data_IF_814516591256
#
_entry.id   IF_814516591256
#
_cell.length_a   1.000
_cell.length_b   1.000
_cell.length_c   1.000
_cell.angle_alpha   90.00
_cell.angle_beta   90.00
_cell.angle_gamma   90.00
#
_symmetry.space_group_name_H-M   'P 1'
#
loop_
_entity.id
_entity.type
_entity.pdbx_description
1 polymer ?
#
# COMPACT_ATOMS: atom_id res chain seq x y z
N UNK A 1 42.34 28.33 8.47
CA UNK A 1 41.21 28.66 7.78
C UNK A 1 40.43 27.06 7.00
N UNK A 2 41.20 26.48 6.26
CA UNK A 2 40.10 25.02 5.59
C UNK A 2 39.74 24.39 6.98
N UNK A 3 40.49 24.32 8.07
CA UNK A 3 39.80 23.33 8.96
C UNK A 3 38.49 23.78 9.87
N UNK A 4 38.26 25.30 9.89
CA UNK A 4 37.46 25.88 10.23
C UNK A 4 35.73 25.99 9.53
N UNK A 5 36.54 25.79 8.00
CA UNK A 5 35.43 25.86 7.30
C UNK A 5 35.03 24.78 7.17
N UNK A 6 35.11 23.01 7.18
CA UNK A 6 34.84 21.86 7.47
C UNK A 6 33.96 21.83 8.56
N UNK A 7 33.85 22.14 9.68
CA UNK A 7 33.66 21.91 11.39
C UNK A 7 32.28 22.78 10.62
N UNK A 8 32.40 24.15 10.17
CA UNK A 8 31.00 25.31 10.05
C UNK A 8 30.05 24.14 9.41
N UNK A 9 30.58 23.70 8.31
CA UNK A 9 30.07 22.62 7.08
C UNK A 9 29.23 21.49 8.01
N UNK A 10 30.15 21.14 8.71
CA UNK A 10 29.24 20.06 9.55
C UNK A 10 28.21 20.37 10.20
N UNK A 11 28.70 21.28 10.72
CA UNK A 11 27.80 21.70 11.66
C UNK A 11 26.71 22.13 11.14
N UNK A 12 26.34 22.59 9.91
CA UNK A 12 25.09 23.40 9.36
C UNK A 12 24.67 22.08 8.52
N UNK A 13 25.23 20.58 8.58
CA UNK A 13 24.31 19.42 7.99
C UNK A 13 23.92 18.78 8.99
N UNK A 14 24.54 19.22 10.02
CA UNK A 14 23.91 18.50 11.50
C UNK A 14 22.25 19.60 12.23
N UNK A 15 22.41 20.42 11.79
CA UNK A 15 21.34 21.30 11.72
C UNK A 15 20.34 21.51 11.23
N UNK A 16 20.22 20.76 9.85
CA UNK A 16 19.47 20.52 8.35
C UNK A 16 18.33 19.39 8.58
N UNK A 17 19.36 18.28 9.43
CA UNK A 17 18.35 16.79 10.30
C UNK A 17 17.16 17.78 11.34
N UNK A 18 17.00 18.36 11.39
CA UNK A 18 15.75 18.67 12.30
C UNK A 18 14.32 18.41 11.71
N UNK A 19 14.25 17.31 10.83
CA UNK A 19 13.37 16.86 9.46
C UNK A 19 12.01 16.42 10.91
N UNK A 20 10.41 17.06 11.15
CA UNK A 20 9.93 16.84 11.58
C UNK A 20 9.69 15.19 11.43
N UNK A 21 9.60 14.59 13.00
CA UNK A 21 9.48 13.14 12.39
C UNK A 21 8.09 12.35 12.39
N UNK A 22 7.93 12.37 11.51
CA UNK A 22 6.51 11.46 10.79
C UNK A 22 6.29 10.03 11.91
N UNK A 23 5.70 10.02 12.33
CA UNK A 23 4.66 9.13 13.45
C UNK A 23 3.73 8.34 12.95
N UNK A 24 3.25 7.54 12.50
CA UNK A 24 1.82 6.84 12.53
C UNK A 24 1.61 6.07 13.93
N UNK A 25 0.37 6.16 13.74
CA UNK A 25 -0.24 6.14 15.01
C UNK A 25 -1.80 5.07 14.75
N UNK A 26 -1.61 4.36 15.68
CA UNK A 26 -3.16 3.32 15.95
C UNK A 26 -3.48 3.59 17.18
N UNK A 27 -4.74 3.88 17.56
CA UNK A 27 -5.27 3.62 18.92
C UNK A 27 -6.60 4.15 18.83
N UNK A 28 -7.02 4.57 20.26
CA UNK A 28 -8.31 4.63 20.80
C UNK A 28 -8.27 6.07 21.54
N UNK A 29 -9.01 7.05 21.00
CA UNK A 29 -9.70 8.25 21.83
C UNK A 29 -10.07 8.11 22.57
N UNK A 30 -9.40 8.67 23.93
CA UNK A 30 -9.90 8.47 25.61
C UNK A 30 -9.73 9.70 26.13
N UNK A 31 -9.67 10.94 25.72
CA UNK A 31 -10.50 12.15 25.87
C UNK A 31 -10.07 13.26 24.66
N UNK A 32 -10.78 14.28 25.17
CA UNK A 32 -10.68 15.39 24.13
C UNK A 32 -10.78 16.66 24.96
N UNK A 33 -10.42 17.49 24.12
CA UNK A 33 -9.81 18.68 24.36
C UNK A 33 -10.46 20.23 23.62
N UNK A 34 -11.25 20.95 24.70
CA UNK A 34 -11.70 22.15 23.78
C UNK A 34 -11.32 22.97 24.12
N UNK A 35 -11.52 24.48 23.04
CA UNK A 35 -10.77 25.91 23.60
C UNK A 35 -12.21 26.61 24.39
N UNK A 36 -11.74 27.96 24.92
CA UNK A 36 -13.27 28.68 25.39
C UNK A 36 -14.21 29.08 24.43
N UNK A 37 -14.32 28.46 23.13
CA UNK A 37 -15.12 28.79 22.04
C UNK A 37 -15.85 27.11 22.24
N UNK A 38 -15.56 26.24 22.81
CA UNK A 38 -15.73 24.65 22.84
C UNK A 38 -15.82 24.22 21.30
N UNK A 39 -14.45 24.98 20.75
CA UNK A 39 -13.82 24.23 18.96
C UNK A 39 -13.01 23.28 19.74
N UNK A 40 -12.64 21.83 18.85
CA UNK A 40 -11.96 21.10 19.59
C UNK A 40 -10.61 21.22 18.90
N UNK A 41 -9.61 20.92 19.75
CA UNK A 41 -8.11 21.59 19.65
C UNK A 41 -7.38 20.49 19.79
N UNK A 42 -7.53 19.57 20.62
CA UNK A 42 -6.72 18.05 20.52
C UNK A 42 -7.50 17.12 21.22
N UNK A 43 -7.08 15.89 20.89
CA UNK A 43 -7.31 14.39 21.34
C UNK A 43 -6.44 14.12 22.00
N UNK A 44 -6.61 12.95 23.34
CA UNK A 44 -5.64 12.27 23.50
C UNK A 44 -6.20 10.26 23.49
N UNK A 45 -5.34 10.14 22.73
CA UNK A 45 -5.49 8.92 22.36
C UNK A 45 -4.36 7.69 23.00
N UNK A 46 -4.70 6.36 23.18
CA UNK A 46 -3.85 5.55 23.55
C UNK A 46 -3.51 4.87 22.38
N UNK A 47 -2.32 4.59 22.40
CA UNK A 47 -2.12 3.91 20.64
C UNK A 47 -1.26 2.04 21.07
N UNK A 48 -1.24 1.65 20.62
CA UNK A 48 -0.99 0.13 20.33
C UNK A 48 0.64 0.10 20.20
N UNK A 49 1.48 1.48 19.54
CA UNK A 49 2.96 1.24 19.59
C UNK A 49 3.52 2.41 20.48
N UNK A 50 2.96 3.70 20.67
CA UNK A 50 3.39 4.85 20.70
C UNK A 50 2.88 5.30 22.52
N UNK A 51 2.15 4.28 23.10
CA UNK A 51 1.58 4.36 24.67
C UNK A 51 0.55 5.34 24.26
N UNK A 52 0.24 6.06 25.53
CA UNK A 52 -0.94 7.43 25.59
C UNK A 52 0.12 8.19 24.63
N UNK A 53 -0.95 9.45 23.80
CA UNK A 53 -0.08 10.59 23.21
C UNK A 53 -1.62 11.57 22.84
N UNK A 54 -0.72 12.66 22.97
CA UNK A 54 -1.50 13.55 22.61
C UNK A 54 -1.61 14.36 21.04
N UNK A 55 -2.80 14.33 20.73
CA UNK A 55 -2.82 14.92 19.12
C UNK A 55 -3.49 16.57 19.21
N UNK A 56 -2.71 17.02 18.17
CA UNK A 56 -3.18 18.32 18.58
C UNK A 56 -3.79 18.84 17.02
N UNK A 57 -4.88 19.31 16.87
CA UNK A 57 -5.38 19.47 15.89
C UNK A 57 -4.87 20.85 14.81
N UNK A 58 -4.50 20.91 13.91
CA UNK A 58 -4.07 21.93 13.04
C UNK A 58 -5.30 22.41 11.87
N UNK A 59 -5.56 23.81 11.45
CA UNK A 59 -6.39 24.33 10.80
C UNK A 59 -6.61 23.31 9.28
N UNK A 60 -5.24 22.60 9.07
CA UNK A 60 -4.99 21.61 8.32
C UNK A 60 -5.05 19.77 8.37
N UNK A 61 -5.22 19.99 9.49
CA UNK A 61 -5.54 18.47 9.91
C UNK A 61 -7.11 17.80 9.10
N UNK A 62 -6.55 17.05 8.38
CA UNK A 62 -7.95 15.79 7.68
C UNK A 62 -8.33 14.95 8.17
N UNK A 63 -9.51 15.03 8.22
CA UNK A 63 -10.58 14.36 8.68
C UNK A 63 -11.38 13.17 8.14
N UNK A 64 -10.89 12.07 7.94
CA UNK A 64 -11.48 11.23 7.18
C UNK A 64 -12.64 10.29 7.94
N UNK A 65 -13.87 11.20 7.80
CA UNK A 65 -15.00 10.67 8.88
C UNK A 65 -15.68 9.62 7.94
N UNK A 66 -15.98 8.13 8.04
CA UNK A 66 -17.80 7.69 7.09
C UNK A 66 -18.31 8.50 6.97
N UNK A 67 -19.22 8.62 5.80
CA UNK A 67 -20.45 9.30 4.96
C UNK A 67 -21.75 9.17 6.12
N UNK A 68 -21.69 7.86 6.88
CA UNK A 68 -22.36 7.65 7.91
C UNK A 68 -22.67 8.57 9.14
N UNK A 69 -21.44 8.99 9.38
CA UNK A 69 -21.02 10.25 10.44
C UNK A 69 -20.73 11.44 10.19
N UNK A 70 -21.09 12.71 11.07
CA UNK A 70 -20.67 13.73 10.81
C UNK A 70 -19.46 13.98 11.87
N UNK A 71 -18.53 15.25 11.06
CA UNK A 71 -17.37 15.63 11.93
C UNK A 71 -17.56 15.56 13.45
N UNK A 72 -18.81 15.92 13.66
CA UNK A 72 -19.40 16.45 14.90
C UNK A 72 -19.17 15.41 15.64
N UNK A 73 -20.23 14.36 15.06
CA UNK A 73 -20.68 12.67 15.36
C UNK A 73 -19.23 11.98 16.01
N UNK A 74 -17.68 12.33 14.89
CA UNK A 74 -16.77 11.73 15.19
C UNK A 74 -16.23 12.05 16.29
N UNK A 75 -15.80 13.60 16.65
CA UNK A 75 -15.70 13.94 17.97
C UNK A 75 -16.02 14.17 18.92
N UNK A 76 -17.56 13.56 19.08
CA UNK A 76 -18.56 13.60 20.35
C UNK A 76 -18.95 12.19 21.21
N UNK A 77 -18.61 11.20 19.97
CA UNK A 77 -18.82 10.23 20.29
C UNK A 77 -17.78 9.02 20.85
N UNK A 78 -17.86 9.07 22.67
CA UNK A 78 -17.05 7.94 23.08
C UNK A 78 -16.71 6.59 22.65
N UNK A 79 -17.39 5.97 22.16
CA UNK A 79 -17.35 4.59 21.55
C UNK A 79 -16.85 4.23 20.48
N UNK A 80 -16.28 5.94 19.47
CA UNK A 80 -14.99 5.73 18.08
C UNK A 80 -14.25 5.67 18.60
N UNK A 81 -13.69 4.77 17.82
CA UNK A 81 -12.16 4.40 17.72
C UNK A 81 -11.19 5.06 16.57
N UNK A 82 -11.01 5.99 16.99
CA UNK A 82 -10.36 6.75 15.45
C UNK A 82 -8.80 6.14 15.39
N UNK A 83 -9.01 5.98 14.09
CA UNK A 83 -7.66 5.87 13.61
C UNK A 83 -6.76 6.75 13.29
N UNK A 84 -5.30 6.72 13.51
CA UNK A 84 -4.09 7.87 13.37
C UNK A 84 -3.01 7.55 12.72
N UNK A 85 -3.42 8.38 11.66
CA UNK A 85 -2.27 7.59 9.98
C UNK A 85 -0.84 8.57 10.09
N UNK A 86 -0.78 9.55 10.55
CA UNK A 86 -0.11 10.48 10.30
C UNK A 86 0.35 11.66 10.89
N UNK A 87 1.10 11.68 12.00
CA UNK A 87 1.53 12.69 13.27
C UNK A 87 2.48 13.69 13.14
N UNK A 88 2.97 14.58 13.23
CA UNK A 88 4.06 15.32 13.19
C UNK A 88 4.57 15.60 14.91
N UNK A 89 6.14 15.52 14.93
CA UNK A 89 6.47 15.53 16.67
C UNK A 89 6.14 16.91 16.72
N UNK A 90 5.17 17.68 17.73
CA UNK A 90 5.05 18.56 18.00
C UNK A 90 6.06 19.41 19.21
N UNK A 91 7.21 20.10 18.91
CA UNK A 91 8.17 20.29 19.73
C UNK A 91 7.32 21.47 21.14
N UNK A 92 6.20 21.38 21.53
CA UNK A 92 5.12 22.35 21.89
C UNK A 92 5.98 21.95 23.59
N UNK A 93 6.40 22.93 24.43
CA UNK A 93 7.08 23.17 25.72
C UNK A 93 6.03 23.07 26.63
N UNK A 94 4.70 23.16 26.38
CA UNK A 94 3.68 23.39 27.75
C UNK A 94 2.76 22.11 27.46
N UNK A 95 2.61 21.74 28.29
CA UNK A 95 1.56 20.98 29.07
C UNK A 95 1.36 19.50 28.96
N UNK A 96 2.58 18.58 28.34
CA UNK A 96 2.32 17.53 28.02
C UNK A 96 2.22 16.42 29.20
N UNK A 97 1.28 17.01 29.85
CA UNK A 97 0.37 15.82 31.12
C UNK A 97 -0.98 15.36 30.74
N UNK A 98 -1.07 14.49 30.71
CA UNK A 98 -2.57 13.40 31.10
C UNK A 98 -2.61 12.59 32.20
N UNK A 99 -3.31 12.51 33.49
CA UNK A 99 -3.66 11.94 33.98
C UNK A 99 -2.71 12.12 35.44
N UNK A 100 -1.80 13.19 35.35
CA UNK A 100 -0.56 13.47 35.83
C UNK A 100 1.18 13.08 35.42
N UNK A 101 0.56 11.92 34.08
CA UNK A 101 1.77 11.60 33.52
C UNK A 101 2.10 12.02 32.16
N UNK A 102 3.75 12.29 31.87
CA UNK A 102 3.65 12.97 30.87
C UNK A 102 3.28 12.17 29.75
N UNK A 103 2.99 13.13 28.29
CA UNK A 103 2.90 12.16 27.16
C UNK A 103 3.67 12.71 26.60
N UNK A 104 3.92 11.97 24.93
CA UNK A 104 4.04 12.84 24.00
C UNK A 104 2.93 13.77 22.68
N UNK A 105 3.34 14.49 22.52
CA UNK A 105 2.14 15.35 21.45
C UNK A 105 2.95 15.51 20.22
N UNK A 106 1.90 15.69 18.94
CA UNK A 106 2.16 15.17 17.93
C UNK A 106 0.71 17.12 17.29
N UNK A 107 1.76 17.06 16.30
CA UNK A 107 0.77 17.66 15.00
C UNK A 107 0.26 16.66 14.43
N UNK A 108 -1.18 16.42 14.65
CA UNK A 108 -1.94 15.95 13.72
C UNK A 108 -2.03 16.20 12.26
N UNK A 109 -1.64 15.14 11.25
CA UNK A 109 -1.55 15.66 10.04
C UNK A 109 -3.29 15.46 9.25
N UNK A 110 -3.20 13.69 9.79
CA UNK A 110 -4.34 13.22 9.94
C UNK A 110 -5.54 12.16 10.46
N UNK A 111 -6.59 12.52 10.87
CA UNK A 111 -7.09 11.43 11.52
C UNK A 111 -7.79 10.73 11.06
N UNK A 112 -8.01 9.76 10.52
CA UNK A 112 -9.07 8.73 10.02
C UNK A 112 -10.27 7.89 11.29
N UNK A 113 -10.98 7.47 10.63
CA UNK A 113 -11.34 6.24 11.66
C UNK A 113 -11.48 4.74 11.08
N UNK A 114 -10.82 3.54 11.93
CA UNK A 114 -10.83 2.02 11.41
C UNK A 114 -12.01 2.00 10.96
N UNK A 115 -12.33 0.77 10.08
CA UNK A 115 -13.37 0.23 10.07
C UNK A 115 -14.17 -0.54 11.21
N UNK A 116 -15.36 0.54 11.17
CA UNK A 116 -15.69 0.40 12.99
C UNK A 116 -16.09 -1.27 13.55
N UNK A 117 -16.01 -1.49 14.46
CA UNK A 117 -16.01 -2.75 15.72
C UNK A 117 -17.52 -2.31 16.21
N UNK A 118 -18.13 -0.63 15.99
CA UNK A 118 -19.25 0.05 16.86
C UNK A 118 -20.27 -0.01 15.68
N UNK A 119 -20.18 -0.41 14.56
CA UNK A 119 -20.89 -0.58 13.05
C UNK A 119 -21.66 -1.86 13.28
N UNK A 120 -22.97 -1.75 13.01
CA UNK A 120 -23.87 -3.39 13.16
C UNK A 120 -22.88 -3.67 12.07
N UNK A 121 -22.81 -5.14 11.57
CA UNK A 121 -22.02 -5.92 11.00
C UNK A 121 -23.02 -5.95 9.44
N UNK A 122 -22.30 -6.03 8.39
CA UNK A 122 -23.26 -5.42 7.16
C UNK A 122 -23.79 -7.35 6.81
N UNK A 123 -23.03 -8.20 7.03
CA UNK A 123 -23.53 -9.09 6.85
C UNK A 123 -22.35 -10.28 7.38
N UNK A 124 -22.59 -11.50 7.40
CA UNK A 124 -21.64 -12.84 8.12
C UNK A 124 -21.04 -13.60 6.65
N UNK A 125 -20.15 -14.38 7.10
CA UNK A 125 -19.64 -15.34 6.27
C UNK A 125 -19.27 -16.62 6.88
N UNK A 126 -19.83 -17.69 6.69
CA UNK A 126 -19.34 -18.92 7.43
C UNK A 126 -18.18 -19.31 6.58
N UNK A 127 -17.19 -19.92 6.81
CA UNK A 127 -16.15 -20.54 6.81
C UNK A 127 -16.45 -22.50 6.47
N UNK A 128 -15.78 -22.95 6.12
CA UNK A 128 -15.64 -24.69 5.75
C UNK A 128 -15.81 -25.14 6.85
N UNK A 129 -15.38 -24.98 8.10
CA UNK A 129 -15.18 -25.37 9.05
C UNK A 129 -17.11 -24.90 9.75
N UNK A 130 -17.20 -24.16 9.39
CA UNK A 130 -18.55 -23.50 10.33
C UNK A 130 -18.34 -22.45 11.20
N UNK A 131 -16.64 -22.30 10.98
CA UNK A 131 -16.71 -20.80 11.75
C UNK A 131 -17.26 -19.45 10.91
N UNK A 132 -18.16 -18.65 12.01
CA UNK A 132 -18.58 -16.95 11.50
C UNK A 132 -17.94 -16.35 11.45
N UNK A 133 -17.52 -15.41 10.78
CA UNK A 133 -17.08 -13.73 10.90
C UNK A 133 -18.16 -12.93 10.31
N UNK A 134 -17.72 -11.90 11.19
CA UNK A 134 -18.78 -10.79 11.00
C UNK A 134 -18.02 -9.85 10.27
N UNK A 135 -18.73 -9.46 9.26
CA UNK A 135 -17.96 -8.37 7.73
C UNK A 135 -18.35 -7.35 8.28
N UNK A 136 -17.84 -6.06 7.92
CA UNK A 136 -17.63 -4.70 8.26
C UNK A 136 -17.11 -4.16 7.12
N UNK A 137 -17.91 -3.31 6.32
CA UNK A 137 -18.09 -2.62 5.10
C UNK A 137 -17.88 -1.19 5.34
N UNK A 138 -17.29 -0.37 4.32
CA UNK A 138 -17.08 0.80 3.75
C UNK A 138 -16.69 0.95 2.37
N UNK A 139 -16.29 2.10 2.16
CA UNK A 139 -16.38 2.72 0.65
C UNK A 139 -14.75 1.69 0.06
N UNK A 140 -13.66 1.87 0.67
CA UNK A 140 -12.31 1.65 0.96
C UNK A 140 -12.09 0.52 1.31
N UNK A 141 -12.42 -0.58 2.38
CA UNK A 141 -12.37 -1.87 3.03
C UNK A 141 -13.16 -2.42 3.77
N UNK A 142 -13.09 -3.95 4.03
CA UNK A 142 -13.66 -4.64 4.23
C UNK A 142 -13.14 -5.20 5.60
N UNK A 143 -13.85 -5.64 6.79
CA UNK A 143 -12.82 -6.07 7.57
C UNK A 143 -13.89 -7.27 8.33
N UNK A 144 -13.00 -8.44 8.24
CA UNK A 144 -13.78 -9.66 8.78
C UNK A 144 -13.27 -10.22 10.00
N UNK A 145 -13.80 -10.22 11.47
CA UNK A 145 -13.88 -10.09 12.55
C UNK A 145 -14.63 -11.41 12.71
N UNK A 146 -13.70 -12.41 13.29
CA UNK A 146 -14.46 -13.59 14.76
C UNK A 146 -15.74 -13.21 15.77
N UNK A 147 -16.79 -13.92 15.20
CA UNK A 147 -17.66 -14.05 16.65
C UNK A 147 -17.32 -13.53 17.75
N UNK A 148 -15.77 -13.51 18.58
CA UNK A 148 -15.18 -13.26 20.06
C UNK A 148 -14.80 -11.76 19.50
N UNK A 149 -14.51 -11.22 18.34
CA UNK A 149 -14.14 -9.63 18.73
C UNK A 149 -12.82 -9.80 18.51
N UNK A 150 -11.92 -10.86 17.60
CA UNK A 150 -10.89 -10.75 17.25
C UNK A 150 -10.80 -10.29 15.69
N UNK A 151 -10.11 -9.18 15.43
CA UNK A 151 -9.80 -9.07 13.55
C UNK A 151 -8.87 -9.74 12.91
N UNK A 152 -9.72 -10.81 12.26
CA UNK A 152 -9.06 -11.95 11.12
C UNK A 152 -8.33 -10.94 10.50
N UNK A 153 -8.62 -10.42 9.08
CA UNK A 153 -8.07 -10.15 8.20
C UNK A 153 -9.26 -8.85 7.14
N UNK A 154 -8.22 -7.91 6.72
CA UNK A 154 -8.95 -6.44 6.50
C UNK A 154 -8.65 -6.92 4.76
N UNK A 155 -9.50 -6.47 4.12
CA UNK A 155 -9.17 -6.28 2.90
C UNK A 155 -9.27 -4.73 2.55
N UNK A 156 -8.29 -4.11 1.83
CA UNK A 156 -8.45 -3.13 1.31
C UNK A 156 -9.02 -3.36 -0.37
N UNK A 157 -10.08 -2.56 -0.66
CA UNK A 157 -11.03 -2.58 -2.02
C UNK A 157 -9.38 -2.40 -2.70
N UNK A 158 -9.85 -3.26 -4.42
CA UNK A 158 -8.79 -2.90 -5.34
C UNK A 158 -9.02 -1.53 -6.04
N UNK A 159 -7.86 -0.66 -5.75
CA UNK A 159 -7.47 0.44 -6.41
C UNK A 159 -7.53 0.23 -7.76
N UNK A 160 -8.31 1.72 -8.49
CA UNK A 160 -8.33 1.59 -10.11
C UNK A 160 -7.25 3.14 -9.94
N UNK A 161 -6.58 3.18 -11.68
CA UNK A 161 -5.48 4.40 -11.55
C UNK A 161 -5.67 5.86 -11.20
N UNK A 162 -6.97 6.09 -11.11
CA UNK A 162 -8.01 7.14 -10.62
C UNK A 162 -7.44 7.57 -9.40
N UNK A 163 -7.52 7.18 -8.94
CA UNK A 163 -7.02 7.00 -7.20
C UNK A 163 -5.18 6.96 -7.33
N UNK A 164 -4.66 7.14 -7.75
CA UNK A 164 -3.18 6.69 -7.72
C UNK A 164 -2.69 8.41 -8.57
N UNK A 165 -2.00 8.65 -7.67
CA UNK A 165 -1.05 10.15 -8.17
C UNK A 165 -0.30 10.14 -8.66
N UNK A 166 -0.18 10.40 -9.86
CA UNK A 166 0.66 10.37 -11.42
C UNK A 166 1.19 11.59 -11.86
N UNK A 167 2.92 11.73 -12.23
CA UNK A 167 3.35 12.60 -13.00
C UNK A 167 3.71 12.55 -14.44
N UNK A 168 3.17 14.67 -14.79
CA UNK A 168 3.56 13.64 -16.26
C UNK A 168 2.74 12.66 -17.30
N UNK A 169 3.60 12.38 -18.56
CA UNK A 169 2.96 11.12 -19.31
C UNK A 169 2.43 10.11 -18.55
N UNK A 170 2.83 9.69 -17.06
CA UNK A 170 2.19 8.74 -16.50
C UNK A 170 1.07 8.66 -16.00
N UNK A 171 0.55 10.40 -16.02
CA UNK A 171 -0.91 10.70 -15.75
C UNK A 171 -2.19 10.22 -16.66
N UNK A 172 -3.01 9.60 -16.08
CA UNK A 172 -4.16 8.80 -16.85
C UNK A 172 -4.94 10.11 -16.95
N UNK A 173 -5.42 11.31 -16.71
CA UNK A 173 -5.59 12.67 -16.64
C UNK A 173 -5.45 13.47 -18.02
N UNK A 174 -4.17 13.08 -18.43
CA UNK A 174 -3.52 13.48 -19.38
C UNK A 174 -4.31 12.81 -21.07
N UNK A 175 -4.52 11.88 -20.77
CA UNK A 175 -5.45 10.97 -21.79
C UNK A 175 -6.67 11.64 -22.18
N UNK A 176 -7.40 11.62 -23.56
CA UNK A 176 -8.21 11.96 -24.09
C UNK A 176 -9.68 11.05 -23.23
N UNK A 177 -10.85 11.68 -22.70
CA UNK A 177 -11.48 11.10 -22.10
C UNK A 177 -11.91 9.82 -22.36
N UNK A 178 -12.21 9.06 -24.21
CA UNK A 178 -12.68 7.89 -24.39
C UNK A 178 -11.29 6.88 -23.99
N UNK A 179 -10.24 6.96 -24.07
CA UNK A 179 -9.24 6.40 -23.47
C UNK A 179 -9.13 6.21 -22.02
N UNK A 180 -9.53 7.40 -21.49
CA UNK A 180 -9.68 7.05 -20.21
C UNK A 180 -10.45 6.29 -19.58
N UNK A 181 -11.61 6.02 -19.83
CA UNK A 181 -12.90 5.55 -19.74
C UNK A 181 -12.64 4.09 -20.13
N UNK A 182 -11.69 3.44 -21.00
CA UNK A 182 -11.71 2.19 -21.59
C UNK A 182 -10.93 1.39 -20.42
N UNK A 183 -9.89 1.90 -20.10
CA UNK A 183 -8.74 1.96 -18.91
C UNK A 183 -9.77 1.56 -17.80
N UNK A 184 -10.17 2.40 -17.17
CA UNK A 184 -11.31 2.27 -16.02
C UNK A 184 -11.96 1.13 -15.73
N UNK A 185 -12.59 0.89 -17.02
CA UNK A 185 -13.84 -0.20 -17.53
C UNK A 185 -12.80 -1.80 -17.21
N UNK A 186 -11.67 -1.40 -18.04
CA UNK A 186 -10.73 -2.64 -17.65
C UNK A 186 -10.28 -3.22 -16.38
N UNK A 187 -9.65 -2.33 -15.34
CA UNK A 187 -9.61 -2.33 -14.17
C UNK A 187 -11.21 -2.95 -13.57
N UNK A 188 -12.44 -1.85 -13.71
CA UNK A 188 -12.91 -2.23 -12.90
C UNK A 188 -13.89 -3.69 -13.25
N UNK A 189 -13.70 -3.80 -14.58
CA UNK A 189 -14.36 -5.24 -14.54
C UNK A 189 -13.11 -6.67 -14.43
N UNK A 190 -11.84 -6.23 -14.72
CA UNK A 190 -11.18 -6.93 -13.85
C UNK A 190 -11.20 -7.74 -12.60
N UNK A 191 -11.85 -6.15 -11.81
CA UNK A 191 -12.31 -6.92 -10.09
C UNK A 191 -10.83 -7.30 -9.42
N UNK A 192 -10.86 -8.37 -8.54
CA UNK A 192 -10.40 -8.89 -7.29
C UNK A 192 -9.21 -9.58 -8.20
N UNK A 193 -8.11 -9.73 -7.95
CA UNK A 193 -7.04 -11.08 -8.31
C UNK A 193 -6.98 -12.24 -7.75
N UNK A 194 -7.88 -12.48 -6.57
CA UNK A 194 -7.90 -13.81 -5.32
C UNK A 194 -8.85 -13.66 -5.30
N UNK A 195 -9.11 -14.59 -4.67
CA UNK A 195 -10.83 -15.27 -4.02
C UNK A 195 -10.56 -14.81 -2.80
N UNK A 196 -11.47 -14.07 -1.96
CA UNK A 196 -11.69 -13.84 -1.11
C UNK A 196 -12.23 -14.79 0.07
N UNK A 197 -12.47 -15.96 -0.45
CA UNK A 197 -13.09 -16.88 0.50
C UNK A 197 -11.67 -18.06 0.55
N UNK A 198 -10.88 -18.03 -0.41
CA UNK A 198 -9.59 -18.96 0.14
C UNK A 198 -8.87 -18.35 0.69
N UNK A 199 -8.41 -16.94 1.16
CA UNK A 199 -7.90 -15.93 1.45
C UNK A 199 -8.34 -15.54 2.98
N UNK A 200 -9.52 -16.01 3.24
CA UNK A 200 -10.53 -15.82 4.71
C UNK A 200 -9.97 -17.03 4.88
N UNK A 201 -9.84 -18.46 4.40
CA UNK A 201 -9.55 -19.98 4.99
C UNK A 201 -7.98 -19.99 5.48
N UNK A 202 -7.38 -19.26 4.67
CA UNK A 202 -6.18 -19.22 4.88
C UNK A 202 -5.53 -18.70 6.25
N UNK A 203 -6.02 -17.14 6.19
CA UNK A 203 -6.49 -16.60 7.19
C UNK A 203 -6.95 -16.97 8.65
N UNK A 204 -8.15 -17.76 8.84
CA UNK A 204 -8.45 -18.63 9.80
C UNK A 204 -7.52 -19.41 9.76
N UNK A 205 -6.81 -20.50 9.43
CA UNK A 205 -5.74 -21.33 9.22
C UNK A 205 -4.36 -21.12 9.93
N UNK A 206 -3.88 -20.11 9.58
CA UNK A 206 -3.17 -19.17 10.10
C UNK A 206 -3.31 -18.72 11.76
N UNK A 207 -4.71 -18.35 12.04
CA UNK A 207 -5.07 -17.81 13.74
C UNK A 207 -5.07 -19.07 14.12
N UNK A 208 -5.42 -20.31 13.69
CA UNK A 208 -5.88 -21.71 14.48
C UNK A 208 -4.51 -21.82 14.58
N UNK A 209 -3.30 -21.96 13.84
CA UNK A 209 -2.11 -22.37 14.61
C UNK A 209 -1.52 -20.96 15.74
N UNK A 210 -2.12 -19.82 15.67
CA UNK A 210 -1.02 -18.64 16.33
C UNK A 210 -1.30 -19.63 18.00
N UNK A 211 -0.03 -18.80 18.36
CA UNK A 211 0.18 -19.03 20.06
C UNK A 211 -0.21 -17.95 21.08
N UNK A 212 -0.94 -16.99 19.82
CA UNK A 212 -1.06 -15.32 20.72
C UNK A 212 -1.97 -15.37 19.86
N UNK A 213 -3.44 -15.69 20.28
CA UNK A 213 -4.59 -15.62 19.88
C UNK A 213 -5.29 -14.32 20.55
N UNK A 214 -4.88 -13.90 21.55
CA UNK A 214 -5.35 -12.89 21.98
C UNK A 214 -5.01 -11.46 21.73
N UNK A 215 -3.43 -11.14 21.34
CA UNK A 215 -3.09 -10.48 20.63
C UNK A 215 -2.77 -10.86 18.99
N UNK A 216 -4.15 -11.03 17.80
CA UNK A 216 -3.57 -11.86 16.72
C UNK A 216 -3.03 -10.46 15.81
N UNK A 217 -2.26 -10.50 15.02
CA UNK A 217 -2.10 -9.64 14.87
C UNK A 217 -3.21 -9.62 12.96
N UNK A 218 -4.37 -8.89 13.42
CA UNK A 218 -4.55 -8.28 11.92
C UNK A 218 -4.13 -8.66 10.46
N UNK A 219 -4.71 -10.15 9.72
CA UNK A 219 -3.85 -9.58 8.50
C UNK A 219 -4.31 -9.22 7.64
N UNK A 220 -3.58 -8.63 6.04
CA UNK A 220 -4.24 -7.89 5.23
C UNK A 220 -4.01 -8.51 3.91
N UNK A 221 -5.17 -7.61 3.06
CA UNK A 221 -5.22 -7.82 1.78
C UNK A 221 -5.00 -6.56 1.05
N UNK A 222 -4.16 -6.24 0.31
CA UNK A 222 -4.28 -5.37 -0.57
C UNK A 222 -3.77 -5.42 -2.05
N UNK A 223 -4.54 -4.67 -2.85
CA UNK A 223 -4.18 -4.77 -4.22
C UNK A 223 -4.15 -3.35 -5.15
N UNK A 224 -2.86 -2.79 -5.03
CA UNK A 224 -3.14 -1.08 -5.79
C UNK A 224 -2.13 -1.31 -7.03
N UNK A 225 -2.52 -0.20 -7.86
CA UNK A 225 -2.19 0.15 -9.12
C UNK A 225 -1.25 1.40 -8.94
N UNK A 226 -0.35 1.48 -9.65
CA UNK A 226 1.13 2.18 -9.72
C UNK A 226 0.86 2.15 -11.06
N UNK A 227 1.80 3.76 -11.89
CA UNK A 227 2.05 3.92 -13.11
C UNK A 227 3.63 4.30 -12.70
N UNK A 228 3.92 3.18 -13.47
CA UNK A 228 5.53 2.87 -13.79
C UNK A 228 6.33 2.94 -15.13
N UNK A 229 6.02 3.52 -15.85
CA UNK A 229 6.67 4.29 -17.00
C UNK A 229 5.53 4.73 -17.82
N UNK A 230 5.98 5.09 -18.92
CA UNK A 230 4.98 5.97 -19.84
C UNK A 230 6.07 6.26 -21.21
N UNK A 231 5.41 6.60 -22.49
CA UNK A 231 6.19 6.99 -23.67
C UNK A 231 4.72 8.26 -24.16
N UNK A 232 4.61 8.26 -25.73
CA UNK A 232 3.73 9.21 -26.27
C UNK A 232 2.68 8.14 -27.01
N UNK A 233 3.12 6.86 -27.23
CA UNK A 233 1.93 6.00 -27.52
C UNK A 233 1.75 5.16 -26.37
N UNK A 234 2.20 4.96 -25.51
CA UNK A 234 1.90 4.09 -24.25
C UNK A 234 1.70 3.71 -22.67
N UNK A 235 0.44 3.43 -21.82
CA UNK A 235 1.04 3.87 -20.53
C UNK A 235 1.31 2.15 -20.29
N UNK A 236 2.36 2.74 -19.13
CA UNK A 236 2.41 1.20 -18.09
C UNK A 236 2.42 1.41 -16.38
N UNK A 237 1.35 0.09 -16.05
CA UNK A 237 0.63 0.53 -14.79
C UNK A 237 1.49 -1.12 -14.14
N UNK A 238 2.21 -1.02 -13.07
CA UNK A 238 1.98 -2.28 -12.06
C UNK A 238 0.47 -2.47 -11.14
N UNK A 239 0.33 -3.38 -11.48
CA UNK A 239 -0.82 -4.23 -10.03
C UNK A 239 0.14 -4.94 -9.46
N UNK A 240 0.16 -4.36 -8.03
CA UNK A 240 0.77 -5.30 -6.86
C UNK A 240 -0.38 -5.79 -6.38
N UNK A 241 0.04 -6.88 -5.95
CA UNK A 241 -1.13 -7.66 -4.60
C UNK A 241 -0.60 -8.46 -3.60
N UNK A 242 -0.57 -7.81 -2.35
CA UNK A 242 -0.07 -8.56 -0.97
C UNK A 242 -1.28 -9.66 -0.42
N UNK A 243 -0.90 -10.44 -0.34
CA UNK A 243 -1.73 -11.60 0.20
C UNK A 243 -1.10 -12.23 1.78
N UNK A 244 -1.86 -12.27 2.41
CA UNK A 244 -1.34 -13.15 3.86
C UNK A 244 -0.58 -14.03 3.62
N UNK A 245 0.82 -14.77 3.83
CA UNK A 245 1.80 -15.80 4.43
C UNK A 245 1.66 -16.16 5.47
N UNK A 246 1.79 -16.02 6.65
CA UNK A 246 2.03 -15.83 7.58
C UNK A 246 1.47 -14.51 8.97
N UNK A 247 1.64 -14.85 9.91
CA UNK A 247 0.83 -13.90 10.83
C UNK A 247 1.51 -12.42 10.89
N UNK A 248 2.83 -12.21 10.06
CA UNK A 248 3.26 -11.04 10.25
C UNK A 248 4.04 -10.92 8.36
N UNK A 249 4.03 -11.87 8.10
CA UNK A 249 4.35 -11.74 6.68
C UNK A 249 3.37 -12.12 5.65
N UNK A 250 3.50 -11.80 4.19
CA UNK A 250 2.96 -11.62 2.92
C UNK A 250 3.72 -11.97 2.16
N UNK A 251 2.74 -12.63 0.71
CA UNK A 251 3.09 -12.75 -0.04
C UNK A 251 3.21 -11.72 -1.06
N UNK A 252 4.09 -10.82 -2.11
CA UNK A 252 3.89 -10.11 -3.05
C UNK A 252 3.58 -10.67 -4.39
N UNK A 253 2.55 -10.63 -5.38
CA UNK A 253 2.76 -10.70 -6.80
C UNK A 253 2.14 -9.24 -7.55
N UNK A 254 3.22 -9.36 -8.45
CA UNK A 254 2.95 -7.87 -9.04
C UNK A 254 3.13 -8.39 -11.01
N UNK A 255 2.11 -7.40 -11.55
CA UNK A 255 1.98 -7.60 -12.82
C UNK A 255 1.58 -6.37 -13.59
N UNK A 256 1.94 -6.72 -14.74
CA UNK A 256 2.22 -5.05 -15.65
C UNK A 256 1.41 -5.16 -16.63
N UNK A 257 0.32 -4.00 -16.77
CA UNK A 257 -0.48 -3.93 -17.73
C UNK A 257 -0.28 -2.74 -18.27
N UNK A 258 -0.31 -2.76 -20.02
CA UNK A 258 -0.10 -1.72 -20.62
C UNK A 258 -1.14 -1.33 -21.90
N UNK A 259 -0.80 -0.45 -21.58
CA UNK A 259 -2.30 0.06 -22.36
C UNK A 259 -1.72 1.34 -23.73
N UNK A 260 -2.33 1.29 -24.55
CA UNK A 260 -2.17 2.42 -25.41
C UNK A 260 -3.05 3.45 -25.68
N UNK A 261 -2.49 5.20 -25.85
CA UNK A 261 -2.47 6.21 -24.96
C UNK A 261 -3.58 6.75 -25.98
N UNK A 262 -3.66 6.42 -26.93
CA UNK A 262 -5.16 6.83 -28.24
C UNK A 262 -6.37 6.51 -27.83
N UNK A 263 -6.24 4.68 -27.72
CA UNK A 263 -7.76 4.30 -27.87
C UNK A 263 -7.99 3.74 -26.24
N UNK A 264 -6.69 3.45 -25.51
CA UNK A 264 -6.93 2.86 -23.89
C UNK A 264 -6.75 1.82 -24.34
N UNK A 265 -7.13 0.80 -25.18
CA UNK A 265 -6.77 -0.52 -25.12
C UNK A 265 -5.59 -1.16 -24.47
N UNK A 266 -5.98 -2.32 -23.80
CA UNK A 266 -4.83 -3.37 -23.22
C UNK A 266 -4.05 -3.93 -24.96
N UNK A 267 -2.61 -3.67 -24.13
CA UNK A 267 -1.87 -4.63 -25.00
C UNK A 267 -0.98 -5.61 -24.63
N UNK A 268 -1.25 -6.98 -25.41
CA UNK A 268 -0.86 -8.34 -24.60
C UNK A 268 1.08 -7.69 -24.51
N UNK A 269 1.88 -7.87 -23.97
CA UNK A 269 3.24 -7.67 -23.04
C UNK A 269 4.23 -8.57 -24.02
N UNK A 270 3.75 -9.39 -24.74
CA UNK A 270 4.78 -9.84 -25.77
C UNK A 270 4.76 -8.94 -27.29
N UNK A 271 3.54 -8.24 -27.17
CA UNK A 271 3.62 -7.28 -28.27
C UNK A 271 4.58 -6.44 -28.48
N UNK A 272 5.25 -6.23 -27.55
CA UNK A 272 6.24 -5.13 -27.12
C UNK A 272 7.85 -5.37 -28.22
N UNK A 273 7.59 -6.82 -27.92
CA UNK A 273 9.44 -7.41 -28.09
C UNK A 273 9.66 -7.60 -29.47
N UNK A 274 10.29 -7.79 -29.97
CA UNK A 274 10.62 -7.99 -32.12
C UNK A 274 11.25 -10.11 -31.34
N UNK A 275 11.59 -10.59 -30.51
CA UNK A 275 11.65 -11.63 -30.70
C UNK A 275 10.48 -13.06 -30.14
N UNK A 276 10.09 -13.98 -30.43
CA UNK A 276 8.94 -14.51 -29.98
C UNK A 276 8.91 -14.84 -28.85
N UNK A 277 8.04 -15.31 -28.60
CA UNK A 277 7.49 -15.10 -26.64
C UNK A 277 8.21 -16.41 -26.07
N UNK A 278 8.44 -17.53 -26.84
CA UNK A 278 9.09 -18.58 -26.17
C UNK A 278 10.93 -18.41 -25.63
N UNK A 279 11.21 -17.26 -26.98
CA UNK A 279 13.03 -17.12 -26.62
C UNK A 279 13.01 -15.64 -25.71
N UNK A 280 11.75 -15.02 -25.49
CA UNK A 280 11.82 -13.73 -24.90
C UNK A 280 12.78 -14.07 -23.03
N UNK A 281 12.45 -15.20 -22.53
CA UNK A 281 13.08 -15.36 -21.43
C UNK A 281 13.99 -15.88 -20.99
N UNK A 282 15.03 -16.38 -22.15
CA UNK A 282 16.02 -16.79 -22.18
C UNK A 282 16.83 -15.60 -22.84
N UNK A 283 16.52 -14.59 -23.67
CA UNK A 283 17.43 -13.67 -23.57
C UNK A 283 17.10 -12.44 -23.13
N UNK A 284 15.90 -12.46 -22.14
CA UNK A 284 15.84 -11.39 -21.31
C UNK A 284 16.90 -12.07 -19.75
N UNK A 285 17.03 -13.15 -19.40
CA UNK A 285 18.46 -13.75 -18.49
C UNK A 285 19.38 -13.57 -18.81
N UNK A 286 20.18 -13.54 -20.59
CA UNK A 286 21.02 -13.46 -20.92
C UNK A 286 21.66 -11.77 -20.69
N UNK A 287 20.89 -10.74 -20.65
CA UNK A 287 21.00 -9.39 -20.34
C UNK A 287 21.41 -8.95 -18.72
N UNK A 288 20.06 -9.52 -18.05
CA UNK A 288 20.29 -9.28 -16.71
C UNK A 288 21.60 -10.12 -16.09
N UNK A 289 22.12 -10.76 -16.58
CA UNK A 289 23.80 -11.40 -16.19
C UNK A 289 23.55 -12.39 -15.37
N UNK A 290 22.52 -13.40 -15.38
CA UNK A 290 22.13 -13.98 -14.36
C UNK A 290 23.47 -15.29 -13.88
N UNK A 291 23.84 -15.39 -13.02
CA UNK A 291 24.50 -17.18 -13.10
C UNK A 291 24.20 -18.06 -13.34
N UNK A 292 24.94 -18.72 -14.23
CA UNK A 292 24.59 -20.16 -14.82
C UNK A 292 24.49 -20.83 -14.09
N UNK A 293 24.34 -21.09 -12.75
CA UNK A 293 23.52 -22.01 -11.71
C UNK A 293 22.30 -21.55 -11.35
N UNK A 294 21.51 -20.67 -11.79
CA UNK A 294 20.48 -19.63 -11.34
C UNK A 294 19.68 -19.95 -12.90
N UNK A 295 20.35 -19.69 -13.77
CA UNK A 295 19.93 -19.51 -15.12
C UNK A 295 18.59 -20.83 -15.85
N UNK A 296 19.24 -21.92 -15.47
CA UNK A 296 18.30 -22.86 -15.57
C UNK A 296 16.83 -22.94 -14.68
N UNK A 297 16.84 -22.65 -13.78
CA UNK A 297 16.09 -22.57 -13.04
C UNK A 297 15.34 -21.39 -13.34
N UNK A 298 15.29 -20.11 -13.07
CA UNK A 298 14.62 -18.64 -13.74
C UNK A 298 14.22 -19.30 -15.13
N UNK A 299 14.81 -19.71 -16.34
CA UNK A 299 14.13 -20.04 -17.33
C UNK A 299 13.03 -20.71 -17.25
N UNK A 300 12.98 -21.80 -16.56
CA UNK A 300 11.82 -22.71 -16.31
C UNK A 300 10.78 -21.96 -15.41
N UNK A 301 10.94 -21.34 -14.01
CA UNK A 301 10.08 -20.58 -13.93
C UNK A 301 9.45 -19.22 -14.52
N UNK A 302 10.47 -18.58 -15.72
CA UNK A 302 10.11 -17.64 -16.28
C UNK A 302 8.39 -17.69 -17.07
N UNK A 303 7.99 -16.36 -16.85
CA UNK A 303 6.56 -16.51 -17.15
C UNK A 303 6.55 -14.85 -17.86
N UNK A 304 5.85 -14.46 -18.66
CA UNK A 304 5.87 -12.99 -19.09
C UNK A 304 5.15 -12.16 -18.46
N UNK A 305 4.04 -12.53 -17.55
CA UNK A 305 3.40 -11.33 -16.38
C UNK A 305 4.85 -10.76 -15.23
N UNK A 306 5.78 -11.49 -15.17
CA UNK A 306 6.71 -11.42 -14.24
C UNK A 306 7.72 -10.09 -14.40
N UNK A 307 7.31 -9.75 -15.75
CA UNK A 307 7.85 -8.33 -16.60
C UNK A 307 7.40 -7.27 -16.09
N UNK A 308 8.19 -6.22 -15.70
CA UNK A 308 7.80 -4.95 -14.98
C UNK A 308 8.16 -3.80 -15.30
N UNK A 309 7.70 -2.98 -16.56
CA UNK A 309 8.48 -2.02 -17.07
C UNK A 309 8.72 -0.81 -15.93
N UNK A 310 9.83 -0.31 -16.13
CA UNK A 310 9.98 1.43 -15.05
C UNK A 310 10.70 1.93 -16.40
N UNK A 311 10.84 3.45 -15.98
CA UNK A 311 11.18 4.31 -17.01
C UNK A 311 13.09 3.84 -17.50
N UNK A 312 13.61 3.61 -16.28
CA UNK A 312 14.73 3.59 -16.87
C UNK A 312 15.39 2.02 -16.75
N UNK A 313 14.63 1.06 -16.81
CA UNK A 313 14.67 -0.45 -16.62
C UNK A 313 13.33 -1.33 -16.80
N UNK A 314 13.82 -2.61 -17.10
CA UNK A 314 13.34 -3.77 -17.25
C UNK A 314 12.94 -4.57 -16.06
N UNK A 315 12.18 -4.64 -14.91
CA UNK A 315 12.35 -5.74 -13.85
C UNK A 315 11.90 -7.37 -14.47
N UNK A 316 12.94 -8.79 -14.62
CA UNK A 316 11.96 -9.65 -13.89
C UNK A 316 11.56 -9.53 -12.44
N UNK A 317 10.22 -10.01 -12.12
CA UNK A 317 10.29 -10.11 -10.56
C UNK A 317 9.47 -11.41 -10.58
N UNK A 318 10.31 -12.51 -9.99
CA UNK A 318 10.08 -13.39 -9.54
C UNK A 318 9.29 -13.52 -8.25
N UNK A 319 8.44 -13.91 -8.12
CA UNK A 319 7.11 -14.21 -6.59
C UNK A 319 7.85 -15.20 -5.81
N UNK A 320 7.97 -15.20 -4.30
CA UNK A 320 8.04 -16.01 -3.62
C UNK A 320 7.80 -17.16 -3.73
N UNK A 321 8.65 -18.08 -3.61
CA UNK A 321 8.27 -19.54 -3.62
C UNK A 321 8.80 -20.22 -5.23
N UNK A 322 8.57 -19.54 -6.34
CA UNK A 322 8.93 -19.58 -7.86
C UNK A 322 10.53 -20.45 -8.41
N UNK A 323 11.40 -20.02 -7.44
CA UNK A 323 13.12 -20.28 -7.97
C UNK A 323 13.63 -20.84 -6.63
N UNK A 324 14.08 -22.22 -6.87
CA UNK A 324 14.88 -23.02 -5.70
C UNK A 324 15.85 -22.88 -5.29
N UNK A 325 16.39 -21.80 -5.93
CA UNK A 325 17.58 -21.37 -5.08
C UNK A 325 17.44 -19.58 -4.87
N UNK A 326 16.30 -18.74 -4.58
CA UNK A 326 15.95 -18.42 -4.16
C UNK A 326 14.47 -18.36 -3.45
N UNK A 327 14.41 -18.34 -2.42
CA UNK A 327 12.57 -18.94 -1.90
C UNK A 327 11.93 -17.74 -1.77
N UNK A 328 12.59 -16.90 -1.10
CA UNK A 328 12.29 -15.41 -1.36
C UNK A 328 12.08 -14.83 -2.68
N UNK A 329 10.42 -13.62 -2.91
CA UNK A 329 10.75 -12.71 -4.04
C UNK A 329 12.28 -12.35 -4.79
N UNK A 330 12.55 -12.59 -5.62
CA UNK A 330 13.25 -12.13 -6.14
C UNK A 330 13.42 -10.88 -7.77
N UNK A 331 14.16 -10.57 -7.68
CA UNK A 331 13.56 -9.10 -8.93
C UNK A 331 15.41 -9.28 -9.43
N UNK A 332 14.87 -9.15 -10.80
CA UNK A 332 16.03 -9.22 -11.88
C UNK A 332 16.36 -7.61 -12.41
N UNK A 333 16.90 -6.83 -12.23
CA UNK A 333 17.11 -5.58 -13.16
C UNK A 333 17.72 -5.65 -14.47
N UNK A 334 17.19 -5.33 -15.39
CA UNK A 334 17.95 -5.14 -16.75
C UNK A 334 18.02 -3.82 -17.42
N UNK A 335 18.80 -2.44 -17.51
CA UNK A 335 18.93 -1.31 -17.97
C UNK A 335 18.12 -1.41 -19.43
N UNK A 336 17.96 0.22 -19.19
CA UNK A 336 16.88 0.21 -20.64
C UNK A 336 17.81 0.17 -21.53
N UNK A 337 19.26 0.29 -21.95
CA UNK A 337 20.21 0.14 -22.61
C UNK A 337 20.29 -1.03 -23.08
N UNK A 338 20.40 -2.41 -22.44
CA UNK A 338 20.53 -3.42 -22.91
C UNK A 338 19.06 -4.21 -23.39
N UNK A 339 17.87 -3.46 -22.66
CA UNK A 339 16.76 -3.78 -23.18
C UNK A 339 16.66 -3.39 -24.59
N UNK A 340 17.31 -2.10 -25.16
CA UNK A 340 16.36 -1.74 -26.20
C UNK A 340 16.43 -2.91 -28.08
N UNK A 341 17.39 -3.76 -27.81
CA UNK A 341 17.49 -4.41 -29.01
C UNK A 341 16.59 -5.36 -28.84
N UNK A 342 16.15 -5.79 -27.98
CA UNK A 342 14.45 -6.66 -27.87
C UNK A 342 13.00 -6.17 -28.18
N UNK A 343 13.36 -4.79 -27.95
CA UNK A 343 11.94 -3.85 -27.88
C UNK A 343 11.98 -3.60 -29.24
N UNK A 344 10.64 -3.14 -29.74
CA UNK A 344 10.22 -2.38 -30.88
C UNK A 344 10.11 -1.03 -30.62
N UNK A 345 11.14 0.23 -31.76
CA UNK A 345 11.18 1.28 -30.82
C UNK A 345 9.96 2.47 -30.56
N UNK A 346 9.02 1.95 -30.55
CA UNK A 346 7.66 2.21 -30.59
C UNK A 346 6.94 2.09 -28.85
N UNK A 347 7.60 0.69 -28.16
CA UNK A 347 7.65 0.36 -27.36
C UNK A 347 8.49 0.66 -25.78
N UNK A 348 9.58 1.31 -26.42
CA UNK A 348 10.68 1.39 -25.55
C UNK A 348 10.08 2.96 -24.28
N UNK A 349 9.92 2.48 -22.93
CA UNK A 349 9.61 3.99 -22.21
C UNK A 349 10.43 5.09 -22.01
N UNK A 350 10.11 6.34 -21.79
CA UNK A 350 10.58 7.35 -22.32
C UNK A 350 11.09 8.20 -20.83
#
# INVERSE_FOLDING_TARGET
MKRLIVLLLLGLLALSSCGKRTVNAHGKIIARETDESGRLVSVVADTETNGTIRLILMENTHLDVPDSFSEEDFLTDDSLYPFISTVYDARTGKNNTYENEKIRCYEAEFIGMDIEKNSVPASTVTLSDGTELRVYADSDHTLYTLTKGTDLLRENHPQTPENVMAVGKKNIDNLNESAKAVILSYYEERGRLYDITEELEKAHAIYQQSQNKENFPMMRIEQSVYPTAANDKLLFFKTSLHLPLAEKTFTERNRCEIFDRQTGAYLPIEELFTCPPEELGSQLLKLGSVSEADRGDMESAFQLEYIIFMDDSLFIDFPAGSLKNHPDQYILSIGKAETLGLLHDWAIPE
#
